data_IF_086406508244
#
_entry.id   IF_086406508244
#
_cell.length_a   1.000
_cell.length_b   1.000
_cell.length_c   1.000
_cell.angle_alpha   90.00
_cell.angle_beta   90.00
_cell.angle_gamma   90.00
#
_symmetry.space_group_name_H-M   'P 1'
#
loop_
_entity.id
_entity.type
_entity.pdbx_description
1 polymer ?
#
# COMPACT_ATOMS: atom_id res chain seq x y z
N UNK A 1 -1.18 -95.92 12.95
CA UNK A 1 -0.76 -95.11 12.42
C UNK A 1 -0.92 -93.61 11.92
N UNK A 2 -0.73 -92.81 12.38
CA UNK A 2 -0.89 -91.60 12.04
C UNK A 2 -0.17 -90.99 10.71
N UNK A 3 -1.27 -90.41 9.74
CA UNK A 3 -0.37 -90.26 8.52
C UNK A 3 -0.01 -88.53 8.64
N UNK A 4 1.50 -88.51 8.53
CA UNK A 4 2.09 -87.39 8.86
C UNK A 4 1.56 -86.17 7.48
N UNK A 5 0.76 -85.58 7.67
CA UNK A 5 0.87 -84.31 6.30
C UNK A 5 1.18 -83.26 6.61
N UNK A 6 2.31 -83.04 6.89
CA UNK A 6 3.40 -81.94 6.77
C UNK A 6 4.56 -82.31 6.41
N UNK A 7 4.54 -81.30 5.24
CA UNK A 7 5.51 -81.56 4.39
C UNK A 7 6.82 -79.86 4.36
N UNK A 8 7.67 -79.79 4.83
CA UNK A 8 8.54 -78.57 5.15
C UNK A 8 8.63 -77.93 3.46
N UNK A 9 8.09 -76.75 3.23
CA UNK A 9 8.53 -76.30 2.50
C UNK A 9 10.24 -75.75 2.29
N UNK A 10 10.79 -75.86 1.68
CA UNK A 10 11.98 -75.43 1.68
C UNK A 10 12.07 -73.68 1.72
N UNK A 11 12.47 -73.36 2.70
CA UNK A 11 12.15 -71.75 3.08
C UNK A 11 13.37 -70.86 2.09
N UNK A 12 12.22 -71.43 0.86
CA UNK A 12 13.22 -70.06 -0.57
C UNK A 12 13.04 -68.36 -0.09
N UNK A 13 13.86 -68.43 1.07
CA UNK A 13 13.45 -66.56 1.74
C UNK A 13 14.98 -66.25 0.85
N UNK A 14 14.48 -66.12 -0.23
CA UNK A 14 14.75 -65.13 -0.96
C UNK A 14 13.88 -63.54 -0.56
N UNK A 15 13.44 -63.40 0.51
CA UNK A 15 13.18 -62.94 1.78
C UNK A 15 14.48 -61.57 1.69
N UNK A 16 14.63 -60.98 0.35
CA UNK A 16 15.45 -59.82 0.57
C UNK A 16 14.68 -58.91 1.37
N UNK A 17 14.39 -58.78 2.55
CA UNK A 17 14.32 -57.72 3.74
C UNK A 17 14.79 -56.78 2.75
N UNK A 18 14.42 -56.07 1.81
CA UNK A 18 14.92 -54.64 1.29
C UNK A 18 14.51 -53.80 2.91
N UNK A 19 15.73 -53.72 3.41
CA UNK A 19 16.30 -53.07 4.99
C UNK A 19 16.25 -51.35 4.21
N UNK A 20 14.36 -50.95 4.76
CA UNK A 20 14.43 -49.78 4.02
C UNK A 20 15.39 -48.89 4.29
N UNK A 21 16.24 -48.30 4.29
CA UNK A 21 17.16 -46.94 4.51
C UNK A 21 17.19 -46.81 6.10
N UNK A 22 17.71 -46.48 6.93
CA UNK A 22 16.94 -45.76 8.33
C UNK A 22 17.10 -44.21 8.00
N UNK A 23 15.95 -43.61 7.78
CA UNK A 23 16.17 -42.10 7.61
C UNK A 23 16.69 -41.57 8.93
N UNK A 24 17.03 -40.82 8.57
CA UNK A 24 17.56 -39.53 10.12
C UNK A 24 16.30 -38.67 10.40
N UNK A 25 16.38 -38.38 11.17
CA UNK A 25 15.24 -37.89 12.32
C UNK A 25 15.20 -36.32 11.24
N UNK A 26 16.30 -35.62 11.21
CA UNK A 26 16.23 -34.45 10.30
C UNK A 26 15.05 -34.73 8.65
N UNK A 27 15.73 -35.69 8.65
CA UNK A 27 14.76 -36.04 6.82
C UNK A 27 13.38 -36.65 6.89
N UNK A 28 13.40 -37.71 7.81
CA UNK A 28 11.64 -37.49 8.04
C UNK A 28 10.75 -36.88 8.87
N UNK A 29 11.60 -35.58 9.67
CA UNK A 29 10.71 -34.44 10.14
C UNK A 29 10.30 -33.62 8.52
N UNK A 30 11.42 -33.14 7.83
CA UNK A 30 11.23 -32.54 6.72
C UNK A 30 10.10 -33.08 5.75
N UNK A 31 10.40 -34.40 5.49
CA UNK A 31 9.23 -35.18 4.66
C UNK A 31 7.89 -35.12 5.38
N UNK A 32 7.25 -35.42 6.69
CA UNK A 32 6.75 -34.81 7.39
C UNK A 32 5.76 -33.42 6.74
N UNK A 33 6.97 -32.57 7.00
CA UNK A 33 6.45 -31.17 6.99
C UNK A 33 6.07 -30.69 5.58
N UNK A 34 6.95 -31.34 4.54
CA UNK A 34 6.16 -31.14 3.13
C UNK A 34 5.23 -31.75 2.38
N UNK A 35 4.60 -32.42 3.20
CA UNK A 35 3.26 -33.78 3.03
C UNK A 35 2.19 -33.01 3.56
N UNK A 36 2.66 -31.64 4.32
CA UNK A 36 1.75 -30.86 4.90
C UNK A 36 1.21 -29.63 4.81
N UNK A 37 0.40 -29.18 3.81
CA UNK A 37 -0.09 -28.19 2.69
C UNK A 37 -0.29 -27.01 3.34
N UNK A 38 -1.07 -27.24 4.48
CA UNK A 38 -0.99 -25.80 5.62
C UNK A 38 0.12 -25.60 6.34
N UNK A 39 0.76 -26.31 6.70
CA UNK A 39 2.23 -25.99 7.48
C UNK A 39 3.40 -25.38 6.11
N UNK A 40 3.27 -26.38 5.16
CA UNK A 40 4.09 -25.30 4.07
C UNK A 40 3.81 -23.95 3.72
N UNK A 41 2.42 -23.65 3.40
CA UNK A 41 2.12 -21.84 3.40
C UNK A 41 2.48 -21.51 3.96
N UNK A 42 2.43 -21.59 5.72
CA UNK A 42 3.10 -21.44 6.77
C UNK A 42 4.84 -20.80 6.31
N UNK A 43 5.36 -21.94 5.83
CA UNK A 43 6.66 -21.38 5.75
C UNK A 43 6.93 -20.60 4.58
N UNK A 44 6.33 -20.77 3.24
CA UNK A 44 6.22 -19.41 2.14
C UNK A 44 5.95 -18.23 2.34
N UNK A 45 4.91 -18.24 3.38
CA UNK A 45 4.54 -16.63 4.21
C UNK A 45 5.96 -16.23 4.73
N UNK A 46 6.55 -16.94 5.84
CA UNK A 46 7.73 -16.32 6.77
C UNK A 46 8.90 -16.10 5.75
N UNK A 47 9.06 -17.05 4.31
CA UNK A 47 9.92 -17.17 3.18
C UNK A 47 9.13 -15.73 2.87
N UNK A 48 8.87 -15.16 2.24
CA UNK A 48 7.91 -14.00 1.53
C UNK A 48 8.05 -12.42 2.37
N UNK A 49 7.73 -13.04 4.20
CA UNK A 49 8.07 -12.09 5.03
C UNK A 49 9.99 -11.55 5.26
N UNK A 50 10.47 -12.67 4.97
CA UNK A 50 11.61 -12.59 4.81
C UNK A 50 12.65 -11.78 4.17
N UNK A 51 11.70 -12.06 2.83
CA UNK A 51 12.41 -11.78 1.83
C UNK A 51 12.07 -10.03 1.81
N UNK A 52 10.71 -9.88 2.03
CA UNK A 52 9.84 -8.09 2.46
C UNK A 52 10.74 -7.64 2.97
N UNK A 53 11.34 -8.10 4.39
CA UNK A 53 12.19 -6.93 5.33
C UNK A 53 13.26 -6.92 4.40
N UNK A 54 14.08 -8.08 4.03
CA UNK A 54 15.29 -7.70 3.35
C UNK A 54 15.35 -7.43 2.34
N UNK A 55 14.85 -7.03 1.32
CA UNK A 55 15.06 -7.10 0.04
C UNK A 55 13.97 -5.80 -0.56
N UNK A 56 12.42 -5.71 0.71
CA UNK A 56 11.92 -4.35 0.30
C UNK A 56 12.57 -2.95 0.53
N UNK A 57 13.38 -2.67 2.09
CA UNK A 57 14.41 -1.34 1.58
C UNK A 57 14.96 -1.05 0.53
N UNK A 58 15.49 -2.04 -0.15
CA UNK A 58 16.05 -1.12 -1.33
C UNK A 58 15.30 -1.21 -2.31
N UNK A 59 14.39 -1.08 -2.32
CA UNK A 59 13.68 -0.83 -3.71
C UNK A 59 12.57 0.50 -3.38
N UNK A 60 12.45 1.02 -2.18
CA UNK A 60 11.61 2.33 -1.85
C UNK A 60 12.74 3.40 -2.15
N UNK A 61 12.49 4.50 -2.81
CA UNK A 61 13.74 5.64 -2.67
C UNK A 61 13.70 6.40 -1.39
N UNK A 62 13.22 5.83 0.01
CA UNK A 62 12.79 6.59 1.10
C UNK A 62 13.52 6.02 2.35
N UNK A 63 14.53 6.77 2.88
CA UNK A 63 15.22 5.84 4.01
C UNK A 63 13.91 5.93 5.75
N UNK A 64 14.46 5.03 6.39
CA UNK A 64 13.12 5.02 7.74
C UNK A 64 12.82 6.97 8.46
N UNK A 65 13.87 6.99 8.64
CA UNK A 65 14.13 8.32 9.27
C UNK A 65 13.61 9.72 8.45
N UNK A 66 13.30 9.37 7.09
CA UNK A 66 13.18 10.59 6.36
C UNK A 66 11.87 11.22 6.74
N UNK A 67 11.77 12.40 7.00
CA UNK A 67 10.38 13.43 7.33
C UNK A 67 9.72 13.96 6.18
N UNK A 68 8.51 14.18 5.68
CA UNK A 68 8.33 14.87 4.49
C UNK A 68 7.08 15.85 5.02
N UNK A 69 7.20 17.03 5.70
CA UNK A 69 6.44 17.39 6.06
C UNK A 69 5.09 18.36 4.93
N UNK A 70 5.89 17.87 4.38
CA UNK A 70 4.64 18.79 2.85
C UNK A 70 3.19 17.32 2.39
N UNK A 71 3.92 16.24 2.38
CA UNK A 71 3.84 15.38 2.30
C UNK A 71 2.32 14.38 2.81
N UNK A 72 2.25 15.14 4.03
CA UNK A 72 1.47 14.39 5.25
C UNK A 72 0.01 14.62 4.97
N UNK A 73 -0.53 12.97 5.51
CA UNK A 73 -1.95 12.34 5.75
C UNK A 73 -2.67 11.76 4.23
N UNK A 74 -1.52 11.92 3.15
CA UNK A 74 -1.71 11.27 1.96
C UNK A 74 -2.62 9.68 1.77
N UNK A 75 -3.82 9.87 1.00
CA UNK A 75 -4.21 8.38 1.24
C UNK A 75 -3.09 7.54 -0.30
N UNK A 76 -3.57 6.60 0.08
CA UNK A 76 -3.15 5.33 -1.16
C UNK A 76 -3.80 5.67 -2.38
N UNK A 77 -4.99 6.10 -2.55
CA UNK A 77 -5.60 6.49 -3.36
C UNK A 77 -6.27 7.70 -3.39
N UNK A 78 -5.86 8.81 -4.29
CA UNK A 78 -5.83 10.31 -4.92
C UNK A 78 -7.11 10.20 -5.31
N UNK A 79 -8.10 11.23 -4.89
CA UNK A 79 -9.03 11.53 -6.01
C UNK A 79 -8.17 13.05 -6.56
N UNK A 80 -8.64 13.24 -7.85
CA UNK A 80 -8.08 13.94 -8.78
C UNK A 80 -8.93 14.96 -10.08
N UNK A 81 -8.86 15.95 -9.77
CA UNK A 81 -9.48 16.97 -10.67
C UNK A 81 -8.69 17.37 -11.52
N UNK A 82 -9.43 17.08 -13.19
CA UNK A 82 -8.18 17.75 -14.05
C UNK A 82 -8.93 18.73 -14.52
N UNK A 83 -8.45 19.95 -14.14
CA UNK A 83 -8.60 21.36 -14.34
C UNK A 83 -8.26 21.74 -15.70
N UNK A 84 -7.06 21.40 -16.45
CA UNK A 84 -6.56 21.78 -17.67
C UNK A 84 -6.06 20.55 -18.62
N UNK A 85 -5.55 20.49 -19.90
CA UNK A 85 -4.89 19.40 -19.96
C UNK A 85 -3.73 18.66 -19.32
N UNK A 86 -2.82 19.47 -18.69
CA UNK A 86 -1.66 18.87 -18.28
C UNK A 86 -1.47 18.92 -16.53
N UNK A 87 -2.83 19.65 -16.21
CA UNK A 87 -2.79 20.16 -14.82
C UNK A 87 -4.16 19.06 -13.81
N UNK A 88 -3.77 18.52 -12.92
CA UNK A 88 -4.36 17.32 -12.39
C UNK A 88 -4.27 18.04 -10.62
N UNK A 89 -4.64 17.93 -10.05
CA UNK A 89 -5.22 18.74 -8.80
C UNK A 89 -5.82 17.39 -7.50
N UNK A 90 -5.35 17.62 -6.94
CA UNK A 90 -5.50 16.55 -5.12
C UNK A 90 -5.33 17.68 -4.29
N UNK A 91 -7.21 17.34 -3.77
CA UNK A 91 -7.00 17.86 -2.22
C UNK A 91 -6.84 17.05 -1.30
N UNK A 92 -5.83 16.96 -0.21
CA UNK A 92 -5.86 16.08 0.40
C UNK A 92 -7.02 16.69 2.15
N UNK A 93 -7.32 15.96 2.88
CA UNK A 93 -7.70 15.97 3.87
C UNK A 93 -7.64 17.52 5.13
N UNK A 94 -6.00 17.97 4.81
CA UNK A 94 -5.59 19.07 5.75
C UNK A 94 -5.63 20.62 4.91
N UNK A 95 -6.26 19.97 3.78
CA UNK A 95 -6.64 20.69 3.08
C UNK A 95 -5.47 21.45 2.38
N UNK A 96 -4.56 20.87 1.90
CA UNK A 96 -3.42 20.74 1.32
C UNK A 96 -3.50 20.59 -0.09
N UNK A 97 -3.21 21.30 -1.27
CA UNK A 97 -3.79 20.99 -2.47
C UNK A 97 -2.25 20.70 -3.56
N UNK A 98 -2.31 19.72 -4.33
CA UNK A 98 -1.47 18.86 -4.56
C UNK A 98 -1.53 18.88 -6.22
N UNK A 99 0.02 19.16 -7.05
CA UNK A 99 -0.35 18.67 -8.29
C UNK A 99 0.14 17.11 -8.84
N UNK A 100 -0.72 16.55 -9.49
CA UNK A 100 -0.52 15.20 -9.60
C UNK A 100 -0.36 14.67 -10.96
N UNK A 101 0.80 13.90 -11.35
CA UNK A 101 1.40 13.32 -12.86
C UNK A 101 0.28 12.47 -13.50
N UNK A 102 -0.26 12.55 -14.68
CA UNK A 102 -1.05 11.65 -15.04
C UNK A 102 -0.74 10.57 -14.73
N UNK A 103 0.28 9.59 -13.91
CA UNK A 103 0.54 8.35 -13.77
C UNK A 103 -0.24 8.03 -12.37
N UNK A 104 -0.20 9.34 -11.85
CA UNK A 104 -0.51 9.39 -9.94
C UNK A 104 0.25 9.54 -9.09
N UNK A 105 1.62 9.79 -9.61
CA UNK A 105 2.92 10.51 -8.97
C UNK A 105 2.44 11.94 -8.54
N UNK A 106 2.67 12.63 -7.10
CA UNK A 106 2.86 13.79 -6.59
C UNK A 106 3.98 14.52 -7.18
N UNK A 107 3.90 15.68 -7.71
CA UNK A 107 4.14 17.05 -8.36
C UNK A 107 4.77 17.49 -7.58
N UNK A 108 3.93 18.54 -6.64
CA UNK A 108 4.71 19.12 -5.94
C UNK A 108 3.14 19.61 -4.77
N UNK A 109 3.21 20.25 -3.48
CA UNK A 109 2.11 20.65 -2.90
C UNK A 109 2.09 22.67 -3.69
N UNK A 110 1.08 22.65 -3.52
CA UNK A 110 1.07 24.11 -3.92
C UNK A 110 1.01 25.19 -2.87
N UNK A 111 1.53 26.41 -3.20
CA UNK A 111 1.40 27.16 -2.12
C UNK A 111 0.63 27.95 -1.35
N UNK A 112 -0.20 27.73 -0.32
CA UNK A 112 -0.98 28.49 0.60
C UNK A 112 -1.28 29.94 0.22
N UNK A 113 -1.57 31.24 -0.41
CA UNK A 113 -1.74 32.28 -0.41
C UNK A 113 -2.60 33.05 0.70
N UNK A 114 -1.45 33.30 2.45
CA UNK A 114 -2.20 33.69 3.22
C UNK A 114 -3.02 34.78 3.18
N UNK A 115 -2.80 35.58 2.17
CA UNK A 115 -3.11 37.18 2.34
C UNK A 115 -4.89 37.16 1.47
N UNK A 116 -4.83 36.27 0.67
CA UNK A 116 -5.86 36.78 0.21
C UNK A 116 -7.26 35.35 0.85
N UNK A 117 -6.71 34.81 2.33
CA UNK A 117 -7.53 33.92 2.45
C UNK A 117 -8.53 34.41 3.07
N UNK A 118 -9.89 34.33 2.78
CA UNK A 118 -10.99 34.74 3.54
C UNK A 118 -11.79 33.26 4.15
N UNK A 119 -11.17 33.53 5.90
CA UNK A 119 -11.74 32.96 6.80
C UNK A 119 -13.33 32.61 6.90
N UNK A 120 -13.86 33.74 6.54
CA UNK A 120 -15.46 34.40 7.11
C UNK A 120 -15.95 33.53 5.97
N UNK A 121 -15.74 33.65 4.95
CA UNK A 121 -16.30 32.91 3.69
C UNK A 121 -15.80 31.63 3.30
N UNK A 122 -14.88 31.08 3.95
CA UNK A 122 -13.90 29.67 3.64
C UNK A 122 -12.92 29.80 2.37
N UNK A 123 -13.01 30.65 1.93
CA UNK A 123 -12.22 30.79 0.49
C UNK A 123 -10.95 30.59 0.94
N UNK A 124 -9.83 29.69 0.20
CA UNK A 124 -8.98 29.39 0.20
C UNK A 124 -7.93 29.96 -1.39
N UNK A 125 -7.23 30.34 -1.90
CA UNK A 125 -6.58 30.49 -2.65
C UNK A 125 -5.33 29.98 -3.03
N UNK A 126 -4.18 29.09 -4.07
CA UNK A 126 -3.43 28.46 -4.26
C UNK A 126 -2.54 28.57 -4.93
N UNK A 127 -1.20 29.41 -5.42
CA UNK A 127 -0.92 30.03 -6.30
C UNK A 127 -0.41 28.40 -6.93
N UNK A 128 -0.27 28.22 -8.39
CA UNK A 128 0.30 27.34 -9.24
C UNK A 128 1.68 27.84 -9.51
N UNK A 129 2.80 26.98 -9.86
CA UNK A 129 4.18 27.00 -10.75
C UNK A 129 3.92 28.13 -11.45
N UNK A 130 3.28 28.26 -12.44
CA UNK A 130 3.39 29.31 -13.68
C UNK A 130 2.44 30.30 -13.13
N UNK A 131 2.34 30.51 -11.88
CA UNK A 131 1.71 32.05 -11.34
C UNK A 131 0.21 31.84 -12.04
N UNK A 132 -0.78 31.39 -12.38
CA UNK A 132 -1.89 31.04 -11.82
C UNK A 132 -2.72 30.52 -10.41
N UNK A 133 -3.79 31.53 -10.54
CA UNK A 133 -4.30 30.51 -9.13
C UNK A 133 -5.55 29.76 -9.07
N UNK A 134 -5.57 28.97 -8.26
CA UNK A 134 -6.96 27.83 -7.77
C UNK A 134 -7.65 28.50 -6.63
N UNK A 135 -8.52 28.91 -6.65
CA UNK A 135 -9.20 29.08 -5.59
C UNK A 135 -10.37 27.66 -5.09
N UNK A 136 -10.27 27.41 -3.77
CA UNK A 136 -10.83 26.59 -3.18
C UNK A 136 -11.80 26.96 -1.92
N UNK A 137 -13.01 26.72 -2.37
CA UNK A 137 -14.46 27.12 -2.27
C UNK A 137 -14.89 26.02 -0.83
N UNK A 138 -14.70 25.77 0.43
CA UNK A 138 -15.61 24.93 1.87
C UNK A 138 -16.72 25.26 2.20
N UNK A 139 -17.32 26.68 1.63
CA UNK A 139 -18.44 27.02 2.37
C UNK A 139 -19.86 26.42 1.99
N UNK A 140 -19.62 25.51 1.15
CA UNK A 140 -21.10 24.21 1.05
C UNK A 140 -20.72 23.48 1.82
N UNK A 141 -22.33 23.05 2.57
CA UNK A 141 -22.84 22.52 3.94
C UNK A 141 -22.28 22.97 5.04
N UNK A 142 -21.20 23.70 5.16
CA UNK A 142 -20.91 24.59 6.46
C UNK A 142 -21.44 26.02 7.09
N UNK A 143 -21.86 26.72 5.55
CA UNK A 143 -22.64 27.65 5.91
C UNK A 143 -23.94 27.76 5.82
N UNK A 144 -24.68 28.31 6.47
CA UNK A 144 -26.62 28.60 6.67
C UNK A 144 -27.09 28.34 5.68
N UNK A 145 -26.49 29.49 4.50
CA UNK A 145 -27.01 30.11 3.25
C UNK A 145 -26.69 29.30 1.83
N UNK A 146 -25.65 28.13 2.53
CA UNK A 146 -25.23 26.98 1.20
C UNK A 146 -25.29 25.70 1.78
N UNK A 147 -26.40 25.51 2.40
CA UNK A 147 -26.79 24.10 2.96
C UNK A 147 -27.69 22.94 1.61
N UNK A 148 -27.62 22.11 1.54
CA UNK A 148 -27.95 20.84 0.69
C UNK A 148 -27.45 20.50 0.02
N UNK A 149 -26.21 20.39 -0.50
CA UNK A 149 -25.48 20.30 -1.84
C UNK A 149 -24.73 18.68 -1.14
N UNK A 150 -24.40 18.01 -2.16
CA UNK A 150 -24.43 16.61 -2.20
C UNK A 150 -22.68 16.90 -2.15
N UNK A 151 -22.17 17.96 -2.53
CA UNK A 151 -20.68 17.82 -2.63
C UNK A 151 -20.06 19.14 -1.08
N UNK A 152 -19.23 19.19 -0.73
CA UNK A 152 -18.85 19.56 0.83
C UNK A 152 -17.65 21.37 0.06
N UNK A 153 -17.30 21.27 -0.74
CA UNK A 153 -16.18 22.05 -1.77
C UNK A 153 -16.13 21.91 -3.25
N UNK A 154 -15.65 22.98 -3.71
CA UNK A 154 -15.90 22.97 -5.27
C UNK A 154 -14.04 23.95 -5.00
N UNK A 155 -13.37 23.63 -6.12
CA UNK A 155 -12.27 24.06 -7.03
C UNK A 155 -12.51 25.00 -8.34
N UNK A 156 -11.70 26.38 -7.94
CA UNK A 156 -12.64 26.83 -9.13
C UNK A 156 -11.12 27.29 -9.73
N UNK A 157 -10.68 27.24 -11.48
CA UNK A 157 -9.46 27.41 -12.03
C UNK A 157 -9.99 28.56 -12.78
N UNK A 158 -9.45 29.42 -13.07
CA UNK A 158 -9.52 30.01 -14.82
C UNK A 158 -11.38 30.62 -14.69
N UNK A 159 -11.80 30.36 -13.70
CA UNK A 159 -13.23 30.93 -13.17
C UNK A 159 -14.29 29.68 -13.64
N UNK A 160 -13.70 28.31 -14.18
CA UNK A 160 -14.67 27.22 -14.46
C UNK A 160 -14.21 26.90 -12.95
N UNK A 161 -15.73 26.31 -12.08
CA UNK A 161 -15.75 25.58 -11.51
C UNK A 161 -16.02 23.97 -11.77
N UNK A 162 -14.92 23.46 -10.71
CA UNK A 162 -15.37 21.76 -10.75
C UNK A 162 -15.86 21.52 -9.07
N UNK A 163 -16.99 20.58 -9.20
CA UNK A 163 -17.53 20.03 -7.86
C UNK A 163 -17.25 18.66 -7.99
N UNK A 164 -16.65 17.71 -8.56
CA UNK A 164 -16.55 16.55 -8.53
C UNK A 164 -15.33 15.79 -9.04
N UNK A 165 -14.22 15.06 -8.43
CA UNK A 165 -12.91 14.61 -8.77
C UNK A 165 -13.40 14.27 -10.19
N UNK A 166 -12.53 14.21 -11.33
CA UNK A 166 -12.38 13.66 -12.33
C UNK A 166 -12.31 12.23 -12.41
N UNK A 167 -11.68 12.20 -11.38
CA UNK A 167 -11.02 10.32 -11.10
C UNK A 167 -10.41 9.69 -10.18
N UNK A 168 -9.95 9.12 -9.94
CA UNK A 168 -8.61 8.16 -8.70
C UNK A 168 -7.97 7.74 -9.17
N UNK A 169 -6.62 8.31 -8.59
CA UNK A 169 -5.40 7.79 -9.43
C UNK A 169 -4.61 7.27 -8.60
N UNK A 170 -4.07 5.99 -8.81
CA UNK A 170 -2.97 5.50 -7.16
C UNK A 170 -1.83 6.49 -6.89
N UNK A 171 -1.70 6.31 -5.39
CA UNK A 171 -0.39 7.21 -5.01
C UNK A 171 0.72 6.40 -5.65
N UNK A 172 1.60 6.80 -6.78
CA UNK A 172 2.82 6.58 -6.93
C UNK A 172 3.87 6.52 -5.92
N UNK A 173 3.69 7.77 -5.37
CA UNK A 173 5.00 8.33 -4.56
C UNK A 173 4.74 7.58 -3.30
N UNK A 174 4.07 7.44 -3.35
CA UNK A 174 3.46 6.74 -1.00
C UNK A 174 2.42 5.45 -1.93
N UNK A 175 2.88 4.35 -2.43
CA UNK A 175 1.71 3.46 -2.22
C UNK A 175 0.73 3.26 -1.58
N UNK A 176 1.24 2.84 0.24
CA UNK A 176 0.07 2.81 0.75
C UNK A 176 -0.08 4.53 1.92
N UNK A 177 0.49 5.57 1.02
CA UNK A 177 -0.15 6.85 2.22
C UNK A 177 0.81 7.14 2.55
N UNK A 178 0.71 8.44 3.39
CA UNK A 178 1.79 8.79 4.35
C UNK A 178 0.72 8.79 5.79
N UNK A 179 1.82 8.90 6.68
CA UNK A 179 1.02 9.36 8.15
C UNK A 179 1.22 11.05 8.61
N UNK A 180 0.58 11.18 9.54
CA UNK A 180 0.41 12.56 10.15
C UNK A 180 1.78 13.55 10.32
N UNK A 181 3.05 12.84 10.23
CA UNK A 181 4.24 13.36 10.16
C UNK A 181 4.60 13.16 8.78
N UNK A 182 3.84 12.68 7.68
CA UNK A 182 4.44 12.76 6.73
C UNK A 182 5.78 12.11 5.62
N UNK A 183 5.63 10.84 6.46
CA UNK A 183 6.54 9.70 6.32
C UNK A 183 5.66 8.65 5.88
N UNK A 184 6.15 7.75 4.74
CA UNK A 184 6.04 6.86 3.61
C UNK A 184 5.66 5.29 4.72
N UNK A 185 4.34 5.09 4.78
CA UNK A 185 3.64 4.09 5.37
C UNK A 185 4.73 2.62 4.92
N UNK A 186 4.55 2.71 3.27
CA UNK A 186 5.29 1.25 3.13
C UNK A 186 6.82 1.32 3.56
N UNK A 187 7.69 2.28 3.53
CA UNK A 187 8.76 2.44 3.50
C UNK A 187 8.94 1.73 5.17
N UNK A 188 7.92 2.55 6.40
CA UNK A 188 8.03 1.94 7.62
C UNK A 188 7.89 0.43 7.86
N UNK A 189 6.59 0.16 7.09
CA UNK A 189 7.06 -1.70 7.58
C UNK A 189 7.59 -2.30 6.69
N UNK A 190 8.41 -2.38 5.52
CA UNK A 190 9.35 -3.03 5.13
C UNK A 190 10.94 -2.80 6.30
N UNK A 191 10.91 -1.86 6.98
CA UNK A 191 11.89 -1.35 8.00
C UNK A 191 11.64 -2.04 9.24
N UNK A 192 10.44 -2.16 9.13
CA UNK A 192 9.78 -2.72 10.68
C UNK A 192 10.07 -4.29 10.71
N UNK A 193 9.58 -4.45 9.31
CA UNK A 193 9.63 -6.18 9.17
C UNK A 193 11.22 -6.95 9.33
N UNK A 194 12.13 -5.66 8.71
CA UNK A 194 13.71 -5.99 8.81
C UNK A 194 14.68 -5.88 10.20
N UNK A 195 13.55 -5.11 11.19
CA UNK A 195 14.10 -5.22 12.63
C UNK A 195 13.41 -6.52 13.10
N UNK A 196 12.24 -6.68 13.28
CA UNK A 196 11.89 -7.82 13.87
C UNK A 196 12.37 -9.49 13.20
N UNK A 197 12.92 -9.81 11.93
CA UNK A 197 13.47 -10.90 11.73
C UNK A 197 14.85 -10.76 12.54
#
# INVERSE_FOLDING_TARGET
MADNRFVFLEDNTEDMEIARPSLTYWQDAWRRLKKHRLAMIGVVVIVLVMLFGIFGPMITPYSYSDQSNDFRNLPPMIEVFSVDEDINLHLSKDYNMFVVADNGKLVSKLILDRTKRDVINKIYYYDLPDGDQVKLDFSYNLLKNKQGYDYNYTIEYKGVEYKYPTGKKFNLSFPFGTDDLGRDILTRVMYGARISL
#
